data_IF_553639237419
#
_entry.id   IF_553639237419
#
_cell.length_a   1.000
_cell.length_b   1.000
_cell.length_c   1.000
_cell.angle_alpha   90.00
_cell.angle_beta   90.00
_cell.angle_gamma   90.00
#
_symmetry.space_group_name_H-M   'P 1'
#
loop_
_entity.id
_entity.type
_entity.pdbx_description
1 polymer ?
#
# COMPACT_ATOMS: atom_id res chain seq x y z
N UNK A 1 -8.11 18.33 29.56
CA UNK A 1 -7.90 16.78 28.89
C UNK A 1 -8.62 15.64 29.41
N UNK A 2 -9.92 15.52 28.37
CA UNK A 2 -10.87 13.84 29.03
C UNK A 2 -11.22 13.58 27.55
N UNK A 3 -10.82 14.37 26.58
CA UNK A 3 -11.66 14.18 25.23
C UNK A 3 -10.99 12.70 24.17
N UNK A 4 -10.40 11.98 24.59
CA UNK A 4 -9.68 11.51 24.06
C UNK A 4 -9.82 9.60 24.21
N UNK A 5 -11.27 9.66 25.05
CA UNK A 5 -11.30 8.55 25.65
C UNK A 5 -12.39 8.10 25.74
N UNK A 6 -12.61 7.04 25.26
CA UNK A 6 -13.79 5.90 24.72
C UNK A 6 -15.37 6.11 25.52
N UNK A 7 -16.42 7.40 26.00
CA UNK A 7 -17.17 7.66 26.84
C UNK A 7 -17.93 6.36 27.26
N UNK A 8 -18.47 5.10 26.61
CA UNK A 8 -19.28 4.45 27.19
C UNK A 8 -18.26 3.26 27.71
N UNK A 9 -17.15 3.67 28.42
CA UNK A 9 -16.49 2.89 28.92
C UNK A 9 -16.12 1.35 28.69
N UNK A 10 -14.69 0.51 29.19
CA UNK A 10 -14.21 -0.22 29.40
C UNK A 10 -15.30 -2.09 28.81
N UNK A 11 -17.15 -1.76 29.33
CA UNK A 11 -17.23 -2.82 29.16
C UNK A 11 -18.16 -3.14 28.04
N UNK A 12 -17.85 -1.96 27.25
CA UNK A 12 -19.26 -2.04 26.09
C UNK A 12 -18.10 -3.41 24.70
N UNK A 13 -19.08 -4.14 24.66
CA UNK A 13 -19.27 -5.02 23.71
C UNK A 13 -19.96 -5.50 22.23
N UNK A 14 -20.50 -4.06 22.05
CA UNK A 14 -21.15 -3.82 20.85
C UNK A 14 -19.91 -3.32 19.58
N UNK A 15 -19.80 -3.65 19.06
CA UNK A 15 -18.83 -3.31 17.82
C UNK A 15 -19.21 -1.90 17.36
N UNK A 16 -18.12 -0.77 17.40
CA UNK A 16 -18.18 0.47 17.29
C UNK A 16 -19.20 0.89 16.05
N UNK A 17 -18.70 0.04 14.73
CA UNK A 17 -19.30 0.48 13.44
C UNK A 17 -20.68 -0.02 13.49
N UNK A 18 -21.68 -0.40 14.42
CA UNK A 18 -22.55 -0.87 14.73
C UNK A 18 -23.95 0.66 15.02
N UNK A 19 -22.64 1.97 15.70
CA UNK A 19 -23.52 2.89 15.76
C UNK A 19 -22.60 3.87 15.17
N UNK A 20 -21.36 3.89 14.86
CA UNK A 20 -20.46 5.35 14.45
C UNK A 20 -19.80 4.58 13.06
N UNK A 21 -19.48 5.41 12.17
CA UNK A 21 -18.56 5.46 11.07
C UNK A 21 -17.47 5.99 10.75
N UNK A 22 -16.31 5.82 10.56
CA UNK A 22 -15.01 6.59 9.68
C UNK A 22 -15.70 7.90 9.30
N UNK A 23 -17.00 8.41 8.91
CA UNK A 23 -16.87 9.73 8.17
C UNK A 23 -17.48 10.26 9.20
N UNK A 24 -17.62 10.10 10.36
CA UNK A 24 -17.94 10.77 11.60
C UNK A 24 -18.58 9.86 12.44
N UNK A 25 -18.54 10.57 13.82
CA UNK A 25 -19.31 9.49 14.91
C UNK A 25 -20.90 9.87 14.63
N UNK A 26 -21.25 9.88 13.59
CA UNK A 26 -22.94 10.31 12.85
C UNK A 26 -23.48 9.17 13.30
N UNK A 27 -24.18 8.40 14.50
CA UNK A 27 -25.12 8.10 14.06
C UNK A 27 -26.37 8.37 13.00
N UNK A 28 -26.17 7.12 12.32
CA UNK A 28 -27.49 7.61 11.43
C UNK A 28 -28.71 8.58 11.53
N UNK A 29 -29.31 9.34 10.84
CA UNK A 29 -30.03 10.53 11.17
C UNK A 29 -31.45 9.50 11.28
N UNK A 30 -31.52 8.50 10.91
CA UNK A 30 -32.96 7.60 10.92
C UNK A 30 -32.97 7.54 12.61
N UNK A 31 -31.97 7.65 13.25
CA UNK A 31 -31.72 7.48 14.99
C UNK A 31 -31.96 9.05 15.79
N UNK A 32 -31.73 9.83 14.69
CA UNK A 32 -31.94 11.48 15.09
C UNK A 32 -33.53 11.90 14.93
N UNK A 33 -34.45 12.52 16.00
CA UNK A 33 -35.45 13.44 15.39
C UNK A 33 -35.31 14.76 14.87
N UNK A 34 -34.58 15.03 14.82
CA UNK A 34 -34.58 16.43 14.29
C UNK A 34 -32.69 17.05 14.75
N UNK A 35 -32.07 17.60 13.52
CA UNK A 35 -30.98 18.44 14.27
C UNK A 35 -30.83 19.50 13.71
N UNK A 36 -31.05 20.91 14.67
CA UNK A 36 -30.59 21.67 14.55
C UNK A 36 -29.67 22.51 14.80
N UNK A 37 -28.95 23.08 13.57
CA UNK A 37 -27.53 23.65 14.17
C UNK A 37 -27.06 24.67 14.40
N UNK A 38 -27.98 25.57 15.11
CA UNK A 38 -28.06 26.23 16.07
C UNK A 38 -28.22 26.22 17.66
N UNK A 39 -28.53 24.87 17.79
CA UNK A 39 -28.83 24.41 19.33
C UNK A 39 -28.19 23.40 19.32
N UNK A 40 -27.39 23.33 20.80
CA UNK A 40 -26.37 22.64 21.18
C UNK A 40 -27.58 21.19 21.78
N UNK A 41 -28.00 19.95 21.27
CA UNK A 41 -28.89 19.55 22.01
C UNK A 41 -28.06 18.23 23.14
N UNK A 42 -28.80 18.50 24.03
CA UNK A 42 -28.14 17.62 25.16
C UNK A 42 -28.63 15.90 24.73
N UNK A 43 -27.71 15.23 24.78
CA UNK A 43 -27.64 13.93 24.45
C UNK A 43 -28.77 13.25 25.38
N UNK A 44 -29.71 12.76 25.13
CA UNK A 44 -30.46 12.14 26.08
C UNK A 44 -30.63 10.67 26.78
N UNK A 45 -29.42 10.30 25.80
CA UNK A 45 -28.88 8.88 26.68
C UNK A 45 -27.42 9.47 27.33
N UNK A 46 -26.60 9.95 27.74
CA UNK A 46 -26.26 10.12 28.43
C UNK A 46 -26.13 11.89 29.05
N UNK A 47 -27.39 12.84 29.22
CA UNK A 47 -27.60 13.93 29.58
C UNK A 47 -26.36 14.93 29.63
N UNK A 48 -25.31 14.67 28.58
CA UNK A 48 -24.67 16.01 27.91
C UNK A 48 -24.82 16.94 27.46
N UNK A 49 -24.77 18.28 28.05
CA UNK A 49 -24.53 19.26 26.69
C UNK A 49 -23.38 19.85 26.03
N UNK A 50 -23.21 19.13 24.94
CA UNK A 50 -22.29 18.96 23.79
C UNK A 50 -22.17 20.16 23.36
N UNK A 51 -20.86 21.53 23.63
CA UNK A 51 -20.78 22.67 23.73
C UNK A 51 -20.43 23.08 21.75
N UNK A 52 -19.80 22.02 21.36
CA UNK A 52 -19.65 21.74 20.15
C UNK A 52 -20.03 20.14 19.37
N UNK A 53 -19.70 20.12 17.93
CA UNK A 53 -20.26 18.82 17.93
C UNK A 53 -19.03 18.29 17.16
N UNK A 54 -18.52 17.35 18.71
CA UNK A 54 -17.36 16.80 18.92
C UNK A 54 -17.74 15.56 18.54
N UNK A 55 -19.32 14.86 18.01
CA UNK A 55 -19.35 13.65 17.18
C UNK A 55 -18.96 13.13 16.08
N UNK A 56 -18.15 14.49 15.16
CA UNK A 56 -17.90 14.63 13.80
C UNK A 56 -16.01 14.42 13.68
N UNK A 57 -15.37 13.18 14.14
CA UNK A 57 -14.29 12.95 13.72
C UNK A 57 -14.47 12.28 12.33
N UNK A 58 -13.56 12.69 11.62
CA UNK A 58 -13.02 12.04 10.19
C UNK A 58 -11.95 11.94 9.73
N UNK A 59 -11.71 10.39 9.31
CA UNK A 59 -10.23 9.47 8.99
C UNK A 59 -9.70 10.15 7.98
N UNK A 60 -10.65 10.87 7.08
CA UNK A 60 -9.97 11.34 6.11
C UNK A 60 -9.43 13.06 6.58
N UNK A 61 -9.65 13.37 7.42
CA UNK A 61 -8.65 14.95 8.13
C UNK A 61 -7.05 13.82 8.71
N UNK A 62 -7.12 12.87 9.17
CA UNK A 62 -6.02 12.32 9.88
C UNK A 62 -4.67 12.17 9.05
N UNK A 63 -3.55 11.35 9.63
CA UNK A 63 -2.55 10.82 8.09
C UNK A 63 -3.00 9.74 8.45
N UNK A 64 -4.26 9.20 8.38
CA UNK A 64 -4.51 7.72 8.09
C UNK A 64 -5.96 7.70 7.74
N UNK A 65 -6.15 8.03 6.27
CA UNK A 65 -7.57 7.98 5.82
C UNK A 65 -7.82 6.81 5.77
N UNK A 66 -9.00 6.07 6.13
CA UNK A 66 -9.60 4.52 6.06
C UNK A 66 -9.94 4.62 4.49
N UNK A 67 -9.40 4.25 3.55
CA UNK A 67 -9.66 3.91 2.06
C UNK A 67 -9.51 2.12 2.22
N UNK A 68 -9.85 1.72 0.79
CA UNK A 68 -9.90 0.54 0.28
C UNK A 68 -10.57 -0.64 1.94
N UNK A 69 -9.64 -1.71 2.01
CA UNK A 69 -9.72 -2.83 2.81
C UNK A 69 -9.61 -2.17 4.44
N UNK A 70 -9.06 -1.06 4.44
CA UNK A 70 -9.45 -0.52 6.30
C UNK A 70 -10.28 0.21 6.67
N UNK A 71 -11.48 0.73 5.37
CA UNK A 71 -12.81 0.91 5.91
C UNK A 71 -13.81 0.01 6.93
N UNK A 72 -13.03 -1.31 6.44
CA UNK A 72 -13.92 -2.48 6.90
C UNK A 72 -13.25 -3.00 7.78
N UNK A 73 -11.99 -2.36 8.67
CA UNK A 73 -11.28 -3.05 9.52
C UNK A 73 -12.16 -2.55 11.11
N UNK A 74 -12.26 -3.53 12.08
CA UNK A 74 -12.96 -3.51 13.00
C UNK A 74 -12.10 -1.96 14.16
N UNK A 75 -12.51 -0.93 14.38
CA UNK A 75 -11.60 0.09 14.90
C UNK A 75 -10.90 0.18 16.12
N UNK A 76 -11.42 -1.28 17.04
CA UNK A 76 -10.48 -1.78 18.45
C UNK A 76 -8.95 -2.35 17.58
N UNK A 77 -8.94 -2.75 16.36
CA UNK A 77 -7.89 -3.08 15.57
C UNK A 77 -6.66 -2.06 15.89
N UNK A 78 -7.02 -1.06 15.71
CA UNK A 78 -5.70 0.32 15.47
C UNK A 78 -5.90 1.01 17.17
N UNK A 79 -7.31 1.02 17.74
CA UNK A 79 -7.67 1.94 18.66
C UNK A 79 -7.74 1.07 20.17
N UNK A 80 -6.81 -0.20 20.52
CA UNK A 80 -7.02 -0.66 21.70
C UNK A 80 -7.25 -0.45 22.66
N UNK A 81 -6.40 0.63 23.19
CA UNK A 81 -6.90 1.42 24.66
C UNK A 81 -8.30 2.41 24.33
N UNK A 82 -8.58 2.08 23.42
CA UNK A 82 -9.76 3.59 22.90
C UNK A 82 -9.18 4.83 23.44
N UNK A 83 -8.12 5.35 23.49
CA UNK A 83 -7.35 6.88 23.42
C UNK A 83 -7.29 6.98 22.20
N UNK A 84 -7.97 7.80 21.56
CA UNK A 84 -8.03 7.68 19.85
C UNK A 84 -6.87 8.59 19.44
N UNK A 85 -6.23 9.06 20.98
CA UNK A 85 -4.88 10.02 20.00
C UNK A 85 -3.49 9.32 20.49
N UNK A 86 -3.94 7.66 20.35
CA UNK A 86 -2.91 6.94 20.82
C UNK A 86 -2.81 5.76 19.65
N UNK A 87 -3.57 5.88 18.78
CA UNK A 87 -3.57 4.72 17.58
C UNK A 87 -1.89 4.62 17.13
N UNK A 88 -2.00 3.07 16.77
CA UNK A 88 -0.13 2.48 16.54
C UNK A 88 -0.05 3.46 15.00
N UNK A 89 1.42 3.86 14.66
CA UNK A 89 2.00 4.35 13.76
C UNK A 89 0.84 4.32 12.09
N UNK A 90 0.87 5.52 11.11
CA UNK A 90 0.34 5.49 10.31
C UNK A 90 1.06 4.61 9.24
N UNK A 91 2.32 4.24 9.09
CA UNK A 91 3.07 3.24 8.13
C UNK A 91 2.55 2.21 8.59
N UNK A 92 2.37 1.45 7.01
CA UNK A 92 2.22 -0.24 6.59
C UNK A 92 2.89 -1.38 7.23
N UNK A 93 4.33 -0.63 7.64
CA UNK A 93 4.78 -1.54 8.82
C UNK A 93 4.47 -1.73 10.11
N UNK A 94 3.41 -0.40 10.88
CA UNK A 94 3.46 -0.63 12.40
C UNK A 94 2.60 -1.89 12.17
N UNK A 95 1.44 -2.37 11.55
CA UNK A 95 0.49 -3.30 11.35
C UNK A 95 0.78 -4.36 10.57
N UNK A 96 1.31 -4.19 9.31
CA UNK A 96 1.26 -5.18 8.54
C UNK A 96 3.22 -5.89 8.62
N UNK A 97 3.37 -6.95 8.86
CA UNK A 97 4.65 -7.70 8.47
C UNK A 97 4.98 -8.03 7.24
N UNK A 98 6.25 -7.55 6.96
CA UNK A 98 6.74 -7.84 5.74
C UNK A 98 6.90 -9.33 5.27
N UNK A 99 6.33 -9.84 4.02
CA UNK A 99 6.22 -10.97 3.24
C UNK A 99 7.28 -11.18 2.58
N UNK A 100 8.04 -10.26 1.72
CA UNK A 100 9.13 -9.91 1.64
C UNK A 100 10.65 -10.17 1.82
N UNK A 101 11.01 -10.44 3.09
CA UNK A 101 12.19 -10.28 3.93
C UNK A 101 13.11 -9.11 3.64
N UNK A 102 12.67 -8.00 3.29
CA UNK A 102 13.42 -6.75 3.31
C UNK A 102 13.96 -6.66 2.01
N UNK A 103 13.29 -7.51 1.50
CA UNK A 103 14.31 -7.51 -0.11
C UNK A 103 13.67 -6.42 -0.87
N UNK A 104 12.50 -5.76 -1.05
CA UNK A 104 11.98 -4.85 -1.36
C UNK A 104 11.67 -3.17 -1.13
N UNK A 105 12.45 -3.23 0.48
CA UNK A 105 12.17 -2.08 0.93
C UNK A 105 10.80 -2.33 2.18
N UNK A 106 10.83 -0.67 2.79
CA UNK A 106 9.38 -0.80 3.54
C UNK A 106 8.22 0.03 3.04
N UNK A 107 8.59 1.00 1.80
CA UNK A 107 7.36 1.88 0.96
C UNK A 107 6.71 1.00 0.24
N UNK A 108 5.67 -0.02 1.08
CA UNK A 108 4.74 -1.29 0.42
C UNK A 108 4.09 -0.15 -0.31
N UNK A 109 3.61 0.84 -0.16
CA UNK A 109 2.86 1.83 -1.03
C UNK A 109 3.33 2.05 -2.69
N UNK A 110 4.64 1.81 -2.73
CA UNK A 110 4.67 1.48 -4.38
C UNK A 110 4.39 0.47 -5.76
N UNK A 111 4.32 -0.91 -4.59
CA UNK A 111 3.73 -1.76 -5.15
C UNK A 111 1.97 -1.89 -4.93
N UNK A 112 1.28 -2.30 -3.68
CA UNK A 112 0.13 -2.52 -2.83
C UNK A 112 -0.42 -1.25 -2.76
N UNK A 113 -1.83 -1.76 -2.80
CA UNK A 113 -2.90 -0.78 -2.60
C UNK A 113 -3.35 -0.88 -1.57
N UNK A 114 -4.29 0.10 -0.83
CA UNK A 114 -5.25 -0.08 0.09
C UNK A 114 -6.48 -1.36 -0.14
N UNK A 115 -6.39 -1.08 -1.19
CA UNK A 115 -7.85 -1.89 -2.23
C UNK A 115 -7.19 -3.45 -1.92
N UNK A 116 -5.82 -3.71 -1.93
CA UNK A 116 -5.63 -5.42 -1.96
C UNK A 116 -4.06 -5.45 -2.18
N UNK A 117 -3.42 -6.40 -1.69
CA UNK A 117 -1.75 -6.43 -1.52
C UNK A 117 -1.53 -7.28 -2.73
N UNK A 118 -2.69 -7.64 -3.96
CA UNK A 118 -2.30 -8.65 -4.86
C UNK A 118 -1.87 -7.38 -6.26
N UNK A 119 -0.86 -8.04 -6.81
CA UNK A 119 -0.18 -7.08 -8.01
C UNK A 119 -1.16 -7.55 -9.28
N UNK A 120 -1.62 -6.87 -9.64
CA UNK A 120 -2.61 -6.76 -10.93
C UNK A 120 -1.45 -6.46 -12.16
N UNK A 121 -0.82 -5.58 -12.13
CA UNK A 121 0.19 -5.29 -13.32
C UNK A 121 1.98 -5.66 -12.89
N UNK A 122 2.24 -6.27 -12.79
CA UNK A 122 3.77 -6.26 -12.97
C UNK A 122 4.51 -5.79 -13.83
N UNK A 123 4.23 -5.99 -15.49
CA UNK A 123 4.99 -4.87 -16.14
C UNK A 123 4.22 -3.75 -16.42
N UNK A 124 3.81 -3.20 -15.87
CA UNK A 124 3.33 -1.71 -15.42
C UNK A 124 4.70 -1.14 -14.25
N UNK A 125 5.06 -2.20 -13.24
CA UNK A 125 5.61 -1.94 -12.21
C UNK A 125 6.82 -2.11 -12.91
N UNK A 126 7.48 -3.36 -13.96
CA UNK A 126 8.74 -2.66 -14.54
C UNK A 126 9.09 -1.68 -15.54
N UNK A 127 7.73 -1.34 -16.14
CA UNK A 127 8.03 0.13 -16.72
C UNK A 127 8.48 0.86 -16.18
N UNK A 128 8.07 1.18 -14.74
CA UNK A 128 8.07 2.84 -14.10
C UNK A 128 9.47 2.42 -13.24
N UNK A 129 10.06 1.11 -12.94
CA UNK A 129 10.79 0.90 -12.28
C UNK A 129 12.42 0.59 -12.72
N UNK A 130 12.36 1.09 -14.10
CA UNK A 130 13.63 0.99 -14.94
C UNK A 130 14.37 -0.20 -15.95
N UNK A 131 13.18 -1.19 -16.06
CA UNK A 131 13.06 -2.40 -16.99
C UNK A 131 12.19 -2.93 -17.64
N UNK A 132 11.83 -2.01 -18.65
CA UNK A 132 10.56 -2.41 -19.62
C UNK A 132 10.60 -3.67 -19.87
N UNK A 133 10.08 -4.60 -19.70
CA UNK A 133 9.76 -5.49 -20.42
C UNK A 133 9.28 -5.48 -22.23
N UNK A 134 10.22 -5.42 -22.63
CA UNK A 134 10.12 -5.69 -23.78
C UNK A 134 10.81 -6.36 -25.02
N UNK A 135 10.61 -6.98 -26.24
CA UNK A 135 10.46 -7.90 -27.19
C UNK A 135 10.66 -9.20 -26.93
N UNK A 136 11.71 -10.00 -26.69
CA UNK A 136 11.79 -11.27 -25.62
C UNK A 136 11.43 -11.42 -24.35
N UNK A 137 11.89 -10.26 -23.55
CA UNK A 137 11.64 -9.87 -22.26
C UNK A 137 10.26 -10.05 -21.47
N UNK A 138 9.27 -9.85 -22.75
CA UNK A 138 8.22 -9.65 -22.56
C UNK A 138 7.14 -11.58 -21.93
N UNK A 139 8.84 -12.41 -23.14
CA UNK A 139 8.23 -13.93 -22.66
C UNK A 139 8.79 -14.55 -21.66
N UNK A 140 9.65 -13.99 -21.07
CA UNK A 140 10.75 -14.64 -20.36
C UNK A 140 9.77 -15.28 -19.38
N UNK A 141 9.60 -16.35 -18.82
CA UNK A 141 9.48 -17.01 -17.59
C UNK A 141 10.31 -16.29 -16.43
N UNK A 142 9.41 -15.36 -15.51
CA UNK A 142 9.51 -14.53 -14.13
C UNK A 142 10.81 -14.94 -13.65
N UNK A 143 10.78 -16.40 -13.13
CA UNK A 143 11.73 -17.16 -12.34
C UNK A 143 13.06 -16.99 -12.92
N UNK A 144 13.41 -17.07 -14.51
CA UNK A 144 14.86 -16.74 -15.16
C UNK A 144 15.50 -15.74 -14.37
N UNK A 145 14.72 -14.61 -14.08
CA UNK A 145 15.06 -13.78 -13.42
C UNK A 145 15.00 -13.24 -11.93
N UNK A 146 13.77 -13.71 -11.83
CA UNK A 146 13.74 -13.85 -9.91
C UNK A 146 13.60 -15.53 -9.87
N UNK A 147 14.93 -15.40 -9.44
CA UNK A 147 15.09 -17.44 -9.11
C UNK A 147 14.14 -17.49 -7.47
N UNK A 148 14.12 -16.62 -6.63
CA UNK A 148 13.14 -16.69 -5.39
C UNK A 148 12.17 -16.33 -5.31
N UNK A 149 11.48 -15.55 -6.62
CA UNK A 149 10.16 -15.37 -6.51
C UNK A 149 9.04 -16.19 -5.67
N UNK A 150 9.39 -17.93 -5.93
CA UNK A 150 8.86 -18.40 -5.06
C UNK A 150 8.73 -18.26 -3.83
N UNK A 151 9.28 -17.87 -2.83
CA UNK A 151 10.03 -17.38 -1.56
C UNK A 151 9.44 -16.06 -1.25
N UNK A 152 8.89 -15.12 -2.39
CA UNK A 152 8.85 -14.22 -2.57
C UNK A 152 9.82 -12.90 -2.30
N UNK A 153 10.94 -13.32 -2.40
CA UNK A 153 11.90 -12.46 -2.41
C UNK A 153 12.33 -11.97 -3.85
N UNK A 154 12.39 -10.57 -4.23
CA UNK A 154 12.25 -9.92 -5.21
C UNK A 154 13.61 -8.40 -4.90
N UNK A 155 14.39 -8.92 -4.85
CA UNK A 155 15.99 -8.16 -4.73
C UNK A 155 16.09 -7.72 -6.26
N UNK A 156 16.34 -6.05 -5.96
CA UNK A 156 16.82 -5.41 -7.17
C UNK A 156 17.87 -6.28 -8.29
N UNK A 157 17.34 -6.53 -9.00
CA UNK A 157 18.46 -6.95 -10.14
C UNK A 157 19.09 -5.89 -10.85
N UNK A 158 20.33 -5.95 -11.23
CA UNK A 158 20.89 -4.99 -12.32
C UNK A 158 20.30 -5.15 -13.73
N UNK A 159 19.92 -4.05 -14.30
CA UNK A 159 19.24 -3.81 -15.73
C UNK A 159 20.36 -3.69 -16.72
N UNK A 160 21.56 -3.30 -16.87
CA UNK A 160 22.22 -3.90 -18.17
C UNK A 160 22.16 -4.43 -18.92
N UNK A 161 22.59 -4.57 -19.99
CA UNK A 161 22.30 -5.82 -20.64
C UNK A 161 23.41 -7.09 -20.44
N UNK A 162 24.33 -6.62 -20.37
CA UNK A 162 25.85 -7.64 -19.44
C UNK A 162 24.99 -7.90 -18.28
N UNK A 163 24.49 -7.27 -17.56
CA UNK A 163 24.78 -8.11 -15.97
C UNK A 163 23.96 -9.61 -16.04
N UNK A 164 23.23 -9.99 -17.20
CA UNK A 164 23.06 -11.21 -17.72
C UNK A 164 23.77 -11.86 -18.89
N UNK A 165 23.73 -11.09 -19.63
CA UNK A 165 24.43 -11.41 -21.41
C UNK A 165 25.73 -11.14 -21.70
N UNK A 166 26.49 -11.13 -20.59
CA UNK A 166 27.78 -10.82 -20.28
C UNK A 166 28.44 -11.80 -21.64
N UNK A 167 27.64 -13.27 -21.20
CA UNK A 167 28.78 -14.11 -21.68
C UNK A 167 28.65 -14.25 -22.81
N UNK A 168 26.99 -14.07 -23.29
CA UNK A 168 27.02 -14.01 -24.74
C UNK A 168 27.76 -13.46 -25.76
N UNK A 169 27.60 -11.74 -24.76
CA UNK A 169 28.70 -10.48 -25.64
C UNK A 169 29.85 -11.71 -25.62
N UNK A 170 30.48 -12.09 -24.94
CA UNK A 170 32.13 -12.81 -24.93
C UNK A 170 31.83 -14.26 -25.69
N UNK A 171 30.81 -14.50 -25.82
CA UNK A 171 31.15 -16.23 -26.71
C UNK A 171 30.77 -16.07 -28.30
N UNK A 172 30.08 -14.69 -28.47
CA UNK A 172 29.54 -14.48 -29.91
C UNK A 172 30.79 -14.58 -31.26
N UNK A 173 30.61 -15.20 -32.29
CA UNK A 173 31.41 -15.34 -33.19
C UNK A 173 31.14 -14.35 -34.41
N UNK A 174 29.94 -14.45 -34.47
CA UNK A 174 29.68 -13.89 -35.81
C UNK A 174 28.63 -12.35 -35.31
N UNK A 175 28.61 -11.71 -35.48
CA UNK A 175 30.23 -10.60 -35.39
C UNK A 175 30.77 -11.07 -34.24
N UNK A 176 32.31 -11.39 -34.12
CA UNK A 176 32.99 -11.24 -32.98
C UNK A 176 33.04 -9.88 -32.10
N UNK A 177 31.92 -9.61 -31.18
CA UNK A 177 31.99 -8.37 -30.29
C UNK A 177 33.16 -8.26 -29.47
N UNK A 178 34.11 -9.28 -29.10
CA UNK A 178 35.39 -9.45 -28.05
C UNK A 178 36.57 -8.94 -28.99
N UNK A 179 36.54 -9.36 -30.34
CA UNK A 179 37.36 -9.11 -31.32
C UNK A 179 37.50 -7.80 -32.09
N UNK A 180 36.47 -7.37 -32.38
CA UNK A 180 35.88 -6.11 -32.56
C UNK A 180 35.90 -5.09 -31.84
N UNK A 181 35.70 -5.20 -30.38
CA UNK A 181 36.11 -4.57 -29.57
C UNK A 181 34.27 -3.46 -29.69
N UNK A 182 33.84 -4.19 -29.74
CA UNK A 182 32.08 -3.11 -29.75
C UNK A 182 31.66 -2.84 -27.83
N UNK A 183 31.67 -1.64 -27.78
CA UNK A 183 30.49 -1.56 -26.94
C UNK A 183 29.43 -2.14 -26.32
N UNK A 184 29.59 -2.08 -24.63
CA UNK A 184 28.16 -3.00 -23.85
C UNK A 184 27.35 -2.02 -24.13
N UNK A 185 27.19 -1.46 -24.94
CA UNK A 185 25.95 -0.58 -25.04
C UNK A 185 25.13 -1.00 -25.97
N UNK A 186 24.46 -2.02 -25.87
CA UNK A 186 23.94 -3.07 -26.72
C UNK A 186 22.73 -2.55 -27.91
N UNK A 187 22.73 -1.35 -27.61
CA UNK A 187 21.52 -0.39 -28.09
C UNK A 187 22.10 0.17 -29.43
N UNK A 188 22.84 0.42 -29.34
CA UNK A 188 23.81 0.54 -30.38
C UNK A 188 23.56 0.05 -31.95
N UNK A 189 23.51 -1.48 -31.75
CA UNK A 189 23.32 -2.07 -32.60
C UNK A 189 21.56 -2.88 -32.93
N UNK A 190 21.33 -3.37 -31.28
CA UNK A 190 20.48 -4.00 -31.48
C UNK A 190 19.08 -3.18 -30.67
N UNK A 191 17.70 -3.82 -31.55
CA UNK A 191 16.24 -3.33 -31.47
C UNK A 191 15.56 -3.86 -30.18
N UNK A 192 15.89 -3.62 -28.96
CA UNK A 192 15.33 -4.26 -28.08
C UNK A 192 13.63 -4.65 -28.24
N UNK A 193 12.98 -4.11 -29.20
CA UNK A 193 11.42 -4.21 -29.40
C UNK A 193 11.35 -5.29 -30.21
N UNK A 194 12.50 -5.81 -31.03
CA UNK A 194 12.20 -7.21 -31.50
C UNK A 194 12.09 -8.32 -31.24
N UNK A 195 11.61 -9.11 -31.77
CA UNK A 195 11.77 -10.68 -31.04
C UNK A 195 13.02 -11.28 -31.67
N UNK A 196 14.27 -11.22 -31.65
CA UNK A 196 15.52 -11.03 -32.04
C UNK A 196 16.75 -11.02 -30.91
N UNK A 197 15.71 -9.92 -29.56
CA UNK A 197 16.83 -9.53 -28.85
C UNK A 197 16.72 -8.98 -27.59
#
# INVERSE_FOLDING_TARGET
MLTAQNPHGPALKIDCAACHTSSGWEIASAYWKSFDPDKPEISKMTGMVLPFDTMRFHHGKTKFPLTGQHAAVDCRACHQTLIFSEAEGSDCISCHEDMHQQTVGTDCSRCHSTANWMLDDVGGLHQQNGFPLQGVHQKVDCNQCHQSASALQFERLGNQCVDCHLQDFQTTTQPDHKKAGFSTDCQECHDLTTPGW
#
